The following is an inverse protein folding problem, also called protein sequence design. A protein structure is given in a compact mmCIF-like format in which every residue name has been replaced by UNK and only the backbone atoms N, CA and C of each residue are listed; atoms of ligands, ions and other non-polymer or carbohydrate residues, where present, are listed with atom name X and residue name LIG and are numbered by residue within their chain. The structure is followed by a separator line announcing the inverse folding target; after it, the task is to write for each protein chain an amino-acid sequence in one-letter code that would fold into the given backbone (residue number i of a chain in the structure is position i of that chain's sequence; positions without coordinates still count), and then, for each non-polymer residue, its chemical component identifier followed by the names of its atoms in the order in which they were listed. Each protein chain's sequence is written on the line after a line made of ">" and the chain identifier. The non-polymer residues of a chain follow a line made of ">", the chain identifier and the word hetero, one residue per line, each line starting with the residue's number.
data_IF_613506984677
#
_entry.id   IF_613506984677
#
_cell.length_a   1.000
_cell.length_b   1.000
_cell.length_c   1.000
_cell.angle_alpha   90.00
_cell.angle_beta   90.00
_cell.angle_gamma   90.00
#
_symmetry.space_group_name_H-M   'P 1'
#
loop_
_entity.id
_entity.type
_entity.pdbx_description
1 polymer ?
#
# COMPACT_ATOMS: atom_id res chain seq x y z
N UNK A 1 -2.03 12.14 -4.39
CA UNK A 1 -0.51 12.53 -4.43
C UNK A 1 -0.27 12.11 -2.57
N UNK A 2 -0.11 11.06 -2.19
CA UNK A 2 0.09 11.05 -0.33
C UNK A 2 0.74 9.79 -0.54
N UNK A 3 0.96 8.65 -1.13
CA UNK A 3 1.57 7.52 -0.78
C UNK A 3 3.75 7.23 -1.14
N UNK A 4 4.00 8.40 -1.74
CA UNK A 4 5.25 8.49 -2.29
C UNK A 4 6.15 9.23 -1.13
N UNK A 5 5.17 10.34 -0.63
CA UNK A 5 6.38 10.89 0.64
C UNK A 5 6.68 10.34 1.76
N UNK A 6 5.86 9.11 2.27
CA UNK A 6 6.22 8.84 3.60
C UNK A 6 7.19 7.61 3.72
N UNK A 7 7.02 7.05 2.60
CA UNK A 7 9.16 5.90 2.16
C UNK A 7 10.19 6.83 2.21
N UNK A 8 10.35 7.65 2.09
CA UNK A 8 11.72 8.20 2.46
C UNK A 8 11.87 8.26 4.12
N UNK A 9 10.75 8.41 4.97
CA UNK A 9 11.13 8.74 6.66
C UNK A 9 11.15 7.63 7.23
N UNK A 10 11.86 6.15 6.49
CA UNK A 10 11.14 5.12 7.38
C UNK A 10 12.41 4.72 7.53
N UNK A 11 13.77 5.00 7.27
CA UNK A 11 15.22 4.62 7.93
C UNK A 11 15.29 4.17 9.33
N UNK A 12 14.67 3.29 10.13
CA UNK A 12 14.84 3.78 11.54
C UNK A 12 16.30 4.18 12.04
N UNK A 13 16.65 5.06 11.98
CA UNK A 13 18.04 5.50 13.03
C UNK A 13 17.97 4.68 13.72
N UNK A 14 19.22 4.16 14.10
CA UNK A 14 20.22 3.24 14.86
C UNK A 14 20.81 4.33 15.71
N UNK A 15 20.26 4.97 16.62
CA UNK A 15 20.81 5.56 17.75
C UNK A 15 22.12 5.11 18.95
N UNK A 16 23.13 4.55 18.01
CA UNK A 16 24.63 4.44 18.67
C UNK A 16 24.77 5.45 19.39
N UNK A 17 24.25 5.50 21.14
CA UNK A 17 25.33 5.77 21.62
C UNK A 17 26.69 5.70 21.91
N UNK A 18 27.76 6.35 21.01
CA UNK A 18 29.52 5.74 21.73
C UNK A 18 30.05 6.06 22.63
N UNK A 19 29.05 6.97 23.43
CA UNK A 19 29.63 7.66 25.01
C UNK A 19 29.47 7.07 25.90
N UNK A 20 29.59 5.94 26.32
CA UNK A 20 29.88 5.53 27.87
C UNK A 20 29.75 4.04 28.26
N UNK A 21 31.63 3.68 29.27
CA UNK A 21 31.46 2.70 29.74
C UNK A 21 30.89 1.07 29.51
N UNK A 22 32.35 0.62 29.54
CA UNK A 22 32.38 -0.74 29.98
C UNK A 22 31.73 -2.08 30.07
N UNK A 23 30.49 -1.98 29.78
CA UNK A 23 29.25 -3.14 29.45
C UNK A 23 28.62 -2.96 28.24
N UNK A 24 28.98 -2.56 27.07
CA UNK A 24 28.41 -2.23 25.89
C UNK A 24 28.57 -3.11 25.49
N UNK A 25 27.68 -4.63 24.55
CA UNK A 25 27.85 -4.89 23.61
C UNK A 25 28.42 -4.16 22.47
N UNK A 26 29.91 -4.79 21.40
CA UNK A 26 29.91 -4.73 20.44
C UNK A 26 28.69 -4.49 19.17
N UNK A 27 29.41 -2.84 18.83
CA UNK A 27 27.88 -2.25 17.99
C UNK A 27 28.25 -3.51 17.02
N UNK A 28 29.08 -3.96 16.61
CA UNK A 28 28.64 -4.82 15.35
C UNK A 28 27.55 -6.45 15.84
N UNK A 29 27.79 -6.47 17.17
CA UNK A 29 26.51 -7.83 17.50
C UNK A 29 24.98 -7.02 17.90
N UNK A 30 25.26 -5.67 17.82
CA UNK A 30 23.68 -4.89 17.76
C UNK A 30 22.89 -4.80 16.46
N UNK A 31 24.15 -4.59 15.54
CA UNK A 31 23.53 -4.58 13.83
C UNK A 31 23.13 -6.05 13.18
N UNK A 32 24.19 -6.96 13.51
CA UNK A 32 23.67 -8.52 13.41
C UNK A 32 22.26 -9.11 13.74
N UNK A 33 21.79 -8.29 15.16
CA UNK A 33 20.60 -8.85 15.86
C UNK A 33 19.73 -8.17 15.06
N UNK A 34 19.92 -6.62 14.58
CA UNK A 34 18.93 -6.15 13.98
C UNK A 34 18.49 -6.84 12.63
N UNK A 35 19.75 -7.05 11.76
CA UNK A 35 19.25 -7.52 10.34
C UNK A 35 18.65 -9.16 10.46
N UNK A 36 19.47 -9.79 11.49
CA UNK A 36 18.09 -11.10 11.86
C UNK A 36 16.99 -10.49 11.79
N UNK A 37 16.73 -9.87 13.15
CA UNK A 37 15.44 -9.49 13.34
C UNK A 37 14.79 -9.18 12.00
N UNK A 38 15.04 -8.27 11.38
CA UNK A 38 14.56 -7.89 10.11
C UNK A 38 14.11 -8.71 8.88
N UNK A 39 15.08 -9.52 8.85
CA UNK A 39 14.91 -11.02 8.27
C UNK A 39 13.41 -11.78 8.23
N UNK A 40 13.85 -11.88 9.70
CA UNK A 40 12.80 -12.72 10.17
C UNK A 40 10.93 -12.01 9.94
N UNK A 41 11.20 -10.85 9.81
CA UNK A 41 9.62 -9.91 10.05
C UNK A 41 9.76 -9.89 8.81
N UNK A 42 10.69 -9.96 7.78
CA UNK A 42 10.41 -9.91 6.08
C UNK A 42 9.62 -11.30 5.73
N UNK A 43 10.57 -12.32 6.49
CA UNK A 43 10.02 -13.98 6.03
C UNK A 43 8.62 -14.06 6.27
N UNK A 44 8.33 -13.74 7.72
CA UNK A 44 7.06 -13.79 8.32
C UNK A 44 5.78 -13.12 7.63
N UNK A 45 6.09 -11.74 7.28
CA UNK A 45 5.27 -10.54 6.40
C UNK A 45 5.21 -11.94 4.67
N UNK A 46 6.23 -12.25 4.28
CA UNK A 46 5.90 -12.90 3.33
C UNK A 46 5.11 -14.21 2.86
N UNK A 47 5.28 -14.67 3.98
CA UNK A 47 4.37 -15.97 4.44
C UNK A 47 3.01 -15.69 4.47
N UNK A 48 2.62 -14.48 5.56
CA UNK A 48 1.43 -14.44 5.38
C UNK A 48 0.98 -13.72 3.84
N UNK A 49 1.32 -12.91 3.22
CA UNK A 49 0.87 -12.36 2.12
C UNK A 49 0.70 -13.75 0.90
N UNK A 50 1.80 -14.59 1.25
CA UNK A 50 1.54 -15.31 0.23
C UNK A 50 0.00 -16.10 0.88
N UNK A 51 -0.39 -16.66 1.90
CA UNK A 51 -1.59 -16.96 2.09
C UNK A 51 -2.85 -16.52 1.91
N UNK A 52 -2.46 -15.03 2.22
CA UNK A 52 -3.96 -13.97 1.71
C UNK A 52 -3.86 -13.77 0.35
N UNK A 53 -2.47 -13.92 -0.40
CA UNK A 53 -2.68 -14.21 -2.14
C UNK A 53 -3.56 -15.21 -3.08
N UNK A 54 -3.34 -16.32 -2.13
CA UNK A 54 -3.25 -17.51 -2.26
C UNK A 54 -5.04 -17.36 -2.21
N UNK A 55 -6.09 -17.01 -0.61
CA UNK A 55 -7.33 -16.74 -0.70
C UNK A 55 -8.06 -15.71 -0.98
N UNK A 56 -7.04 -14.95 -2.18
CA UNK A 56 -7.85 -13.95 -2.88
C UNK A 56 -8.04 -14.61 -4.36
N UNK A 57 -6.89 -15.44 -4.38
CA UNK A 57 -7.22 -15.87 -6.28
C UNK A 57 -8.01 -16.82 -6.24
N UNK A 58 -8.13 -17.96 -4.89
CA UNK A 58 -9.37 -18.81 -4.51
C UNK A 58 -10.64 -18.30 -5.03
N UNK A 59 -10.72 -16.82 -4.66
CA UNK A 59 -11.98 -16.09 -4.32
C UNK A 59 -12.24 -15.56 -5.66
N UNK A 60 -11.39 -15.58 -6.79
CA UNK A 60 -11.47 -14.89 -7.84
C UNK A 60 -11.14 -13.87 -7.92
N UNK A 61 -10.35 -12.77 -6.53
CA UNK A 61 -9.90 -11.84 -6.56
C UNK A 61 -8.81 -11.45 -6.74
N UNK A 62 -7.98 -10.45 -7.83
CA UNK A 62 -6.58 -10.49 -8.32
C UNK A 62 -5.67 -9.75 -6.82
N UNK A 63 -4.74 -10.34 -6.49
CA UNK A 63 -4.15 -10.18 -5.31
C UNK A 63 -3.09 -8.62 -5.91
N UNK A 64 -3.16 -8.79 -6.97
CA UNK A 64 -2.76 -7.59 -7.34
C UNK A 64 -2.82 -6.53 -8.43
N UNK A 65 -2.58 -5.51 -8.19
CA UNK A 65 -3.34 -3.87 -9.05
C UNK A 65 -2.25 -3.99 -9.32
N UNK A 66 -2.76 -4.07 -10.94
CA UNK A 66 -1.98 -3.40 -12.29
C UNK A 66 -2.16 -1.89 -12.06
N UNK A 67 -3.43 -1.37 -12.28
CA UNK A 67 -3.78 -0.07 -12.45
C UNK A 67 -2.75 1.09 -11.59
N UNK A 68 -1.86 0.69 -10.62
CA UNK A 68 -0.86 1.31 -10.08
C UNK A 68 0.27 1.39 -11.31
N UNK A 69 0.59 0.39 -11.67
CA UNK A 69 1.91 0.74 -12.44
C UNK A 69 1.84 1.37 -13.39
N UNK A 70 0.15 1.41 -13.55
CA UNK A 70 0.11 2.54 -15.14
C UNK A 70 0.16 3.82 -14.74
N UNK A 71 -0.47 4.30 -13.17
CA UNK A 71 -0.53 5.48 -12.76
C UNK A 71 1.24 6.18 -12.59
N UNK A 72 1.89 4.99 -11.96
CA UNK A 72 3.22 5.10 -12.10
C UNK A 72 3.79 5.96 -13.70
N UNK A 73 3.63 4.90 -14.51
CA UNK A 73 4.06 5.09 -15.72
C UNK A 73 3.28 6.60 -16.49
N UNK A 74 2.09 6.33 -16.26
CA UNK A 74 1.51 8.13 -16.55
C UNK A 74 2.24 9.66 -16.02
N UNK A 75 2.94 9.43 -14.76
CA UNK A 75 3.77 10.31 -13.75
C UNK A 75 4.96 9.97 -14.48
N UNK A 76 5.73 8.97 -15.13
CA UNK A 76 7.31 9.23 -15.71
C UNK A 76 6.43 10.06 -17.03
N UNK A 77 5.49 9.46 -17.73
CA UNK A 77 5.58 10.35 -19.05
C UNK A 77 5.58 11.83 -18.87
N UNK A 78 4.12 12.58 -17.93
CA UNK A 78 4.16 13.54 -17.65
C UNK A 78 5.41 14.19 -17.46
N UNK A 79 6.31 13.69 -15.87
CA UNK A 79 7.23 13.93 -16.16
C UNK A 79 8.21 14.33 -16.79
N UNK A 80 8.72 13.62 -17.64
CA UNK A 80 9.33 13.85 -18.86
C UNK A 80 9.22 14.94 -20.19
N UNK A 81 7.64 14.62 -19.98
CA UNK A 81 7.37 16.02 -20.89
C UNK A 81 7.25 17.71 -20.12
N UNK A 82 7.61 17.50 -19.20
CA UNK A 82 8.16 18.81 -18.35
C UNK A 82 9.23 18.86 -18.13
N UNK A 83 10.19 18.13 -18.34
CA UNK A 83 12.00 17.81 -18.61
C UNK A 83 12.04 19.02 -19.81
N UNK A 84 11.54 18.17 -21.04
CA UNK A 84 11.36 18.89 -22.56
C UNK A 84 11.42 19.51 -22.61
N UNK A 85 10.39 20.37 -21.62
CA UNK A 85 9.81 21.57 -21.56
C UNK A 85 10.29 22.81 -20.54
N UNK A 86 12.12 22.27 -20.19
CA UNK A 86 12.49 22.90 -19.54
C UNK A 86 12.64 22.74 -17.79
N UNK A 87 11.75 22.04 -17.38
CA UNK A 87 11.86 21.63 -16.11
C UNK A 87 13.16 20.69 -15.62
N UNK A 88 13.95 21.03 -14.64
CA UNK A 88 14.58 20.19 -14.49
C UNK A 88 14.50 19.14 -13.49
N UNK A 89 13.57 18.13 -13.77
CA UNK A 89 12.85 16.86 -13.26
C UNK A 89 13.69 15.61 -13.59
N UNK A 90 14.88 15.53 -13.72
CA UNK A 90 15.50 13.98 -13.54
C UNK A 90 16.02 13.45 -12.48
N UNK A 91 15.77 14.27 -11.31
CA UNK A 91 16.08 13.23 -9.97
C UNK A 91 14.16 12.45 -9.72
N UNK A 92 13.41 13.67 -10.16
CA UNK A 92 12.29 12.81 -10.29
C UNK A 92 11.71 11.82 -10.80
N UNK A 93 12.17 11.93 -11.86
CA UNK A 93 12.01 10.46 -13.13
C UNK A 93 12.99 9.34 -13.03
N UNK A 94 14.19 9.69 -12.33
CA UNK A 94 14.86 8.88 -11.99
C UNK A 94 14.20 8.08 -10.41
N UNK A 95 14.14 8.80 -9.77
CA UNK A 95 12.77 7.88 -8.38
C UNK A 95 11.52 7.30 -8.78
N UNK A 96 10.90 7.34 -9.83
CA UNK A 96 9.77 6.89 -10.31
C UNK A 96 9.95 5.82 -10.84
N UNK A 97 11.07 5.89 -11.67
CA UNK A 97 11.46 4.83 -12.51
C UNK A 97 12.34 3.49 -11.36
N UNK A 98 12.91 4.01 -10.38
CA UNK A 98 13.69 3.23 -9.33
C UNK A 98 11.60 2.72 -8.53
N UNK A 99 10.78 3.50 -7.95
CA UNK A 99 9.72 2.95 -7.77
C UNK A 99 8.89 2.12 -8.80
N UNK A 100 9.05 2.26 -10.17
CA UNK A 100 8.40 1.15 -11.06
C UNK A 100 8.70 0.52 -10.93
N UNK A 101 10.36 -0.05 -11.15
CA UNK A 101 10.75 -1.33 -10.62
C UNK A 101 10.53 -2.15 -9.76
N UNK A 102 11.19 -1.57 -8.60
CA UNK A 102 10.56 -2.13 -7.04
C UNK A 102 9.20 -2.72 -7.25
N UNK A 103 8.12 -1.52 -7.51
CA UNK A 103 7.31 -2.46 -7.65
C UNK A 103 7.00 -3.11 -8.66
N UNK A 104 7.21 -3.67 -9.43
CA UNK A 104 7.04 -4.90 -10.59
C UNK A 104 7.99 -5.75 -9.66
N UNK A 105 8.77 -5.87 -9.37
CA UNK A 105 9.76 -6.82 -8.34
C UNK A 105 8.68 -6.96 -7.88
N UNK A 106 8.18 -6.37 -6.50
CA UNK A 106 7.28 -7.02 -5.91
C UNK A 106 6.08 -7.68 -6.20
N UNK A 107 5.34 -7.39 -7.21
CA UNK A 107 4.31 -7.48 -8.10
C UNK A 107 4.82 -9.84 -8.49
N UNK A 108 6.12 -9.09 -8.98
CA UNK A 108 6.13 -10.57 -9.80
C UNK A 108 6.92 -11.67 -8.69
N UNK A 109 6.90 -11.25 -7.52
CA UNK A 109 7.42 -11.78 -6.21
C UNK A 109 6.00 -12.78 -5.52
N UNK A 110 4.89 -11.83 -5.37
CA UNK A 110 3.63 -12.28 -5.18
C UNK A 110 3.12 -12.96 -5.78
N UNK A 111 3.11 -12.61 -7.72
CA UNK A 111 2.90 -13.39 -8.51
C UNK A 111 3.38 -14.93 -8.31
N UNK A 112 4.79 -15.17 -7.94
CA UNK A 112 5.76 -16.20 -8.27
C UNK A 112 5.34 -17.52 -6.49
N UNK A 113 4.84 -16.40 -5.49
CA UNK A 113 4.39 -17.30 -4.28
C UNK A 113 3.05 -17.77 -4.42
N UNK A 114 2.36 -17.15 -4.98
CA UNK A 114 0.77 -17.90 -5.90
C UNK A 114 0.88 -19.17 -6.82
N UNK A 115 2.10 -18.71 -7.44
CA UNK A 115 2.34 -19.82 -8.36
C UNK A 115 3.06 -21.17 -7.70
N UNK A 116 3.59 -20.64 -6.71
CA UNK A 116 4.37 -22.24 -5.84
C UNK A 116 3.28 -22.63 -5.20
N UNK A 117 2.57 -21.53 -3.72
CA UNK A 117 1.22 -22.08 -3.63
C UNK A 117 0.50 -23.25 -4.08
N UNK A 118 0.03 -23.32 -5.52
CA UNK A 118 -0.57 -23.79 -6.31
C UNK A 118 -0.08 -24.87 -6.72
N UNK A 119 1.28 -25.38 -6.83
CA UNK A 119 2.34 -26.24 -7.31
C UNK A 119 2.04 -27.41 -6.04
N UNK A 120 1.73 -26.83 -5.20
CA UNK A 120 1.90 -27.85 -3.63
C UNK A 120 0.77 -27.83 -2.95
N UNK A 121 -0.65 -27.83 -3.81
CA UNK A 121 -1.59 -27.57 -3.71
C UNK A 121 -2.57 -28.96 -4.10
N UNK A 122 -2.04 -29.82 -4.82
CA UNK A 122 -2.17 -30.91 -4.67
C UNK A 122 -3.36 -31.46 -3.15
N UNK A 123 -3.07 -30.92 -2.10
CA UNK A 123 -3.39 -31.43 -1.15
C UNK A 123 -5.03 -30.00 -0.33
N UNK A 124 -5.76 -30.81 -0.91
CA UNK A 124 -7.09 -29.56 -0.68
C UNK A 124 -7.97 -29.49 0.45
N UNK A 125 -6.79 -29.98 1.56
CA UNK A 125 -7.07 -29.37 3.06
C UNK A 125 -5.88 -28.01 3.23
N UNK A 126 -5.63 -26.94 2.59
CA UNK A 126 -5.39 -25.42 3.14
C UNK A 126 -5.91 -24.77 2.25
N UNK A 127 -7.29 -24.51 2.56
CA UNK A 127 -8.56 -23.86 1.91
C UNK A 127 -8.41 -22.50 2.93
N UNK A 128 -7.61 -21.73 3.25
CA UNK A 128 -7.92 -20.73 4.15
C UNK A 128 -9.23 -20.27 4.35
N UNK A 129 -9.41 -20.55 5.47
CA UNK A 129 -11.12 -19.62 6.04
C UNK A 129 -10.94 -18.83 6.29
N UNK A 130 -12.45 -17.68 5.81
CA UNK A 130 -12.11 -16.27 5.98
C UNK A 130 -11.76 -15.93 7.77
N UNK A 131 -12.27 -17.02 8.57
CA UNK A 131 -12.22 -16.53 10.06
C UNK A 131 -10.35 -16.30 10.16
N UNK A 132 -9.37 -17.31 9.23
CA UNK A 132 -8.07 -17.26 9.61
C UNK A 132 -7.37 -16.15 9.36
N UNK A 133 -8.22 -15.38 8.28
CA UNK A 133 -7.57 -13.97 7.63
C UNK A 133 -7.33 -13.21 8.86
N UNK A 134 -8.18 -12.94 9.85
CA UNK A 134 -8.29 -11.94 10.61
C UNK A 134 -7.20 -12.47 12.08
N UNK A 135 -6.78 -13.89 11.82
CA UNK A 135 -5.55 -14.45 12.89
C UNK A 135 -4.10 -14.03 11.99
N UNK A 136 -4.41 -14.26 10.88
CA UNK A 136 -3.40 -13.83 9.84
C UNK A 136 -3.08 -12.31 9.72
N UNK A 137 -4.00 -11.10 9.75
CA UNK A 137 -3.63 -9.70 10.21
C UNK A 137 -3.55 -9.71 11.68
N UNK A 138 -3.71 -10.39 12.55
CA UNK A 138 -3.69 -9.71 14.06
C UNK A 138 -1.85 -10.40 13.89
N UNK A 139 -1.67 -11.61 13.73
CA UNK A 139 0.12 -12.29 13.57
C UNK A 139 0.74 -10.59 12.86
N UNK A 140 0.29 -10.44 11.82
CA UNK A 140 1.14 -9.10 11.23
C UNK A 140 1.54 -7.77 12.33
N UNK A 141 -0.18 -7.89 12.87
CA UNK A 141 0.40 -6.26 13.80
C UNK A 141 1.06 -6.71 15.21
N UNK A 142 1.27 -7.59 15.11
CA UNK A 142 1.99 -8.52 16.60
C UNK A 142 3.37 -8.26 16.23
N UNK A 143 4.37 -8.29 14.84
CA UNK A 143 5.21 -7.80 14.69
C UNK A 143 6.20 -7.15 15.28
N UNK A 144 7.45 -6.79 15.51
CA UNK A 144 7.82 -5.86 16.86
C UNK A 144 8.71 -4.67 16.31
N UNK A 145 8.42 -4.61 14.99
CA UNK A 145 9.18 -3.80 13.75
C UNK A 145 7.94 -3.36 12.71
N UNK A 146 7.90 -3.80 12.11
CA UNK A 146 6.75 -3.47 11.37
C UNK A 146 5.16 -3.34 11.05
N UNK A 147 4.84 -4.41 12.75
CA UNK A 147 3.52 -4.34 13.05
C UNK A 147 2.61 -3.25 13.58
N UNK A 148 3.16 -2.30 14.58
CA UNK A 148 2.74 -0.93 14.19
C UNK A 148 2.62 0.38 13.33
N UNK A 149 3.28 -0.21 12.10
CA UNK A 149 3.57 0.58 11.01
C UNK A 149 2.24 0.07 10.20
N UNK A 150 2.00 -1.08 9.95
CA UNK A 150 0.88 -2.08 9.14
C UNK A 150 -0.22 -1.46 10.07
N UNK A 151 0.08 -1.54 11.51
CA UNK A 151 -1.76 -1.29 11.72
C UNK A 151 -2.04 0.34 11.66
N UNK A 152 -1.27 1.46 11.39
CA UNK A 152 -1.26 2.52 11.28
C UNK A 152 -1.52 2.54 9.53
N UNK A 153 -0.83 2.40 8.50
CA UNK A 153 -1.54 2.42 6.81
C UNK A 153 -2.98 1.35 7.19
N UNK A 154 -3.51 0.92 7.50
CA UNK A 154 -4.70 -0.17 7.77
C UNK A 154 -5.59 0.98 8.15
N UNK A 155 -5.08 1.63 9.63
CA UNK A 155 -6.26 2.98 9.92
C UNK A 155 -6.42 3.98 9.08
N UNK A 156 -5.21 4.26 8.50
CA UNK A 156 -5.06 5.72 7.42
C UNK A 156 -6.20 5.42 6.23
N UNK A 157 -6.26 4.38 5.59
CA UNK A 157 -7.30 3.60 4.52
C UNK A 157 -8.63 3.74 4.91
N UNK A 158 -8.74 3.01 6.38
CA UNK A 158 -9.77 3.25 6.85
C UNK A 158 -10.49 4.72 6.73
N UNK A 159 -10.22 5.38 7.42
CA UNK A 159 -10.27 6.69 7.52
C UNK A 159 -10.20 8.02 6.12
N UNK A 160 -9.65 7.52 5.25
CA UNK A 160 -10.04 7.82 3.84
C UNK A 160 -10.84 7.31 3.34
N UNK A 161 -11.46 6.02 3.20
CA UNK A 161 -12.91 5.73 2.70
C UNK A 161 -13.70 6.36 3.90
N UNK A 162 -13.59 6.43 4.87
CA UNK A 162 -14.89 6.61 6.26
C UNK A 162 -15.04 8.26 5.07
N UNK A 163 -14.06 9.50 4.99
CA UNK A 163 -14.27 10.58 4.79
C UNK A 163 -14.56 10.58 3.13
N UNK A 164 -13.87 9.83 2.40
CA UNK A 164 -14.73 9.71 0.89
C UNK A 164 -15.90 9.03 0.97
N UNK A 165 -16.36 8.36 1.78
CA UNK A 165 -18.27 8.08 1.94
C UNK A 165 -18.65 9.03 2.40
N UNK A 166 -18.21 10.22 3.32
CA UNK A 166 -19.03 10.92 4.15
C UNK A 166 -19.38 12.24 2.95
N UNK A 167 -18.15 12.46 1.64
CA UNK A 167 -18.14 13.17 1.12
C UNK A 167 -18.89 13.20 -0.46
N UNK A 168 -19.22 11.87 -0.23
CA UNK A 168 -20.37 11.10 -1.51
C UNK A 168 -21.17 12.02 -2.25
N UNK A 169 -21.92 12.14 -1.52
CA UNK A 169 -23.03 12.81 -1.85
C UNK A 169 -23.95 13.86 -0.98
N UNK A 170 -24.30 15.05 -1.15
CA UNK A 170 -25.14 15.62 -0.55
C UNK A 170 -26.32 15.93 -1.05
N UNK A 171 -27.41 15.15 -1.13
CA UNK A 171 -28.78 15.69 -1.23
C UNK A 171 -29.25 17.21 -1.04
N UNK A 172 -29.32 17.63 -2.28
CA UNK A 172 -29.50 19.54 -2.29
C UNK A 172 -30.47 18.97 -2.00
N UNK A 173 -31.84 19.52 -0.76
CA UNK A 173 -33.02 19.40 -0.71
C UNK A 173 -33.00 20.93 -1.57
N UNK A 174 -34.06 20.87 -2.76
CA UNK A 174 -34.37 22.51 -3.21
C UNK A 174 -35.07 22.81 -2.37
N UNK A 175 -34.68 24.54 -2.33
CA UNK A 175 -35.88 25.51 -1.55
C UNK A 175 -37.17 25.28 -1.74
N UNK A 176 -38.26 25.48 -1.52
CA UNK A 176 -39.72 25.59 -2.48
C UNK A 176 -39.82 26.72 -3.35
N UNK A 177 -39.14 27.93 -3.53
CA UNK A 177 -38.95 28.76 -4.41
C UNK A 177 -38.02 28.71 -6.03
N UNK A 178 -37.47 27.68 -5.57
CA UNK A 178 -36.17 26.70 -7.14
C UNK A 178 -37.35 25.95 -8.12
N UNK A 179 -38.39 25.91 -7.77
CA UNK A 179 -39.56 25.20 -8.89
C UNK A 179 -40.10 26.39 -9.47
N UNK A 180 -40.27 27.65 -9.42
CA UNK A 180 -40.08 29.08 -9.76
C UNK A 180 -38.97 29.71 -10.73
N UNK A 181 -38.15 29.23 -9.75
CA UNK A 181 -36.73 29.74 -10.94
C UNK A 181 -37.21 29.78 -12.45
N UNK A 182 -36.44 31.05 -13.32
CA UNK A 182 -36.29 30.44 -14.78
C UNK A 182 -35.55 29.32 -15.02
N UNK A 183 -34.07 29.29 -14.45
CA UNK A 183 -33.27 28.84 -14.92
C UNK A 183 -33.46 27.00 -14.73
N UNK A 184 -34.76 26.92 -13.45
CA UNK A 184 -34.53 25.60 -13.23
C UNK A 184 -35.95 25.04 -13.70
N UNK A 185 -36.85 25.88 -14.33
CA UNK A 185 -37.94 25.42 -15.39
C UNK A 185 -37.25 25.18 -16.56
N UNK A 186 -36.02 26.08 -16.82
CA UNK A 186 -35.17 25.68 -18.20
C UNK A 186 -34.75 24.17 -18.27
N UNK A 187 -34.59 24.14 -17.35
CA UNK A 187 -33.83 22.95 -16.73
C UNK A 187 -34.59 21.49 -16.72
N UNK A 188 -35.98 21.52 -16.29
CA UNK A 188 -37.15 20.48 -16.35
C UNK A 188 -37.31 20.47 -17.82
N UNK A 189 -37.41 21.17 -18.04
CA UNK A 189 -37.62 20.95 -19.46
C UNK A 189 -36.88 20.14 -20.84
N UNK A 190 -35.77 20.72 -20.66
CA UNK A 190 -34.27 19.92 -21.10
C UNK A 190 -34.25 18.50 -20.85
N UNK A 191 -34.54 17.97 -19.15
CA UNK A 191 -34.11 16.66 -18.66
C UNK A 191 -35.32 15.61 -18.55
N UNK A 192 -36.87 16.05 -19.11
CA UNK A 192 -37.95 15.54 -19.73
C UNK A 192 -38.46 15.25 -20.90
#
# INVERSE_FOLDING_TARGET
>A
MHITYELRKFMSKINIDINSSSDSKPANEVIEQRIKTLTDEKNAILAVCSKIAHFLRINSLNPVNDDIMEYIQHFIREERMKNSAGAKNDDIINGLEKLAADYRHEMDLLQSLVKKSETNATNLTSIIQPAQIFDLVRTLYQLPIYGVKIRQQVEQVKNVQQRTRENREHIIKLPATAETTPTMIGLRKVLG
#
